data_IF_493017331866
#
_entry.id   IF_493017331866
#
_cell.length_a   1.000
_cell.length_b   1.000
_cell.length_c   1.000
_cell.angle_alpha   90.00
_cell.angle_beta   90.00
_cell.angle_gamma   90.00
#
_symmetry.space_group_name_H-M   'P 1'
#
loop_
_entity.id
_entity.type
_entity.pdbx_description
1 polymer ?
#
# COMPACT_ATOMS: atom_id res chain seq x y z
N UNK A 1 -2.57 26.08 -17.78
CA UNK A 1 -2.21 25.71 -16.05
C UNK A 1 -2.30 24.47 -15.88
N UNK A 2 -1.35 23.66 -15.34
CA UNK A 2 -1.20 22.25 -14.84
C UNK A 2 -2.16 22.26 -13.57
N UNK A 3 -2.99 21.53 -13.85
CA UNK A 3 -3.99 20.74 -12.62
C UNK A 3 -3.10 20.06 -11.54
N UNK A 4 -3.09 20.63 -10.32
CA UNK A 4 -2.17 20.15 -9.19
C UNK A 4 -2.37 18.83 -9.15
N UNK A 5 -2.18 17.93 -9.62
CA UNK A 5 -1.75 16.60 -9.54
C UNK A 5 -1.94 16.43 -7.90
N UNK A 6 -3.09 16.10 -7.01
CA UNK A 6 -3.14 15.93 -5.84
C UNK A 6 -2.18 14.94 -5.25
N UNK A 7 -0.86 15.42 -4.80
CA UNK A 7 0.08 14.13 -4.40
C UNK A 7 -0.49 13.78 -3.19
N UNK A 8 -0.61 12.51 -2.80
CA UNK A 8 -0.61 11.52 -1.83
C UNK A 8 0.55 12.16 -0.87
N UNK A 9 -0.55 12.60 0.54
CA UNK A 9 0.37 13.37 1.56
C UNK A 9 1.65 11.85 2.01
N UNK A 10 3.00 12.10 1.44
CA UNK A 10 3.82 11.09 2.47
C UNK A 10 4.24 12.20 3.68
N UNK A 11 4.09 11.09 4.67
CA UNK A 11 4.66 11.49 6.11
C UNK A 11 6.10 10.78 6.35
N UNK A 12 6.75 11.76 7.03
CA UNK A 12 8.68 10.98 7.05
C UNK A 12 8.15 10.58 9.08
N UNK A 13 8.33 9.61 8.74
CA UNK A 13 8.69 8.82 9.87
C UNK A 13 10.06 9.08 10.43
N UNK A 14 10.57 9.20 11.74
CA UNK A 14 11.51 8.76 12.40
C UNK A 14 11.58 7.45 13.19
N UNK A 15 11.43 6.70 13.06
CA UNK A 15 11.82 5.23 13.59
C UNK A 15 12.77 4.97 14.49
N UNK A 16 13.03 5.48 15.91
CA UNK A 16 13.92 5.22 16.65
C UNK A 16 13.98 4.02 18.20
N UNK A 17 12.98 3.27 17.91
CA UNK A 17 12.75 2.11 18.83
C UNK A 17 11.54 2.36 19.45
N UNK A 18 11.23 3.65 20.13
CA UNK A 18 10.31 3.94 21.16
C UNK A 18 9.02 3.00 21.35
N UNK A 19 8.45 3.44 20.32
CA UNK A 19 6.90 2.66 19.57
C UNK A 19 7.34 0.91 19.74
N UNK A 20 8.69 0.19 19.24
CA UNK A 20 8.55 -0.53 19.47
C UNK A 20 8.74 -1.40 20.51
N UNK A 21 9.81 -0.62 21.60
CA UNK A 21 9.63 -0.69 23.16
C UNK A 21 8.28 -0.83 23.86
N UNK A 22 7.92 -0.21 23.49
CA UNK A 22 6.04 0.40 24.02
C UNK A 22 5.06 -0.76 23.23
N UNK A 23 5.14 -0.83 22.27
CA UNK A 23 4.50 -2.38 21.89
C UNK A 23 4.91 -3.67 22.36
N UNK A 24 6.21 -4.01 22.44
CA UNK A 24 6.36 -5.61 23.64
C UNK A 24 6.44 -5.50 25.02
N UNK A 25 6.38 -4.45 25.83
CA UNK A 25 5.96 -4.12 26.85
C UNK A 25 4.22 -3.68 26.94
N UNK A 26 3.42 -3.14 26.25
CA UNK A 26 2.19 -2.88 26.03
C UNK A 26 1.04 -4.21 26.06
N UNK A 27 -0.29 -4.06 26.41
CA UNK A 27 -1.06 -5.21 27.10
C UNK A 27 -1.26 -5.93 25.82
N UNK A 28 -1.08 -5.49 24.25
CA UNK A 28 -1.87 -6.15 23.44
C UNK A 28 -0.52 -7.27 22.93
N UNK A 29 0.36 -6.91 23.27
CA UNK A 29 1.38 -8.20 22.92
C UNK A 29 1.14 -9.45 22.67
N UNK A 30 0.94 -10.12 23.66
CA UNK A 30 0.85 -11.19 23.53
C UNK A 30 -0.62 -11.93 22.90
N UNK A 31 -1.69 -11.01 22.58
CA UNK A 31 -2.73 -11.26 21.83
C UNK A 31 -2.38 -11.40 20.51
N UNK A 32 -1.82 -10.35 19.99
CA UNK A 32 -1.36 -9.79 18.75
C UNK A 32 -0.39 -10.98 18.30
N UNK A 33 0.74 -11.23 19.00
CA UNK A 33 2.10 -11.73 18.37
C UNK A 33 1.29 -13.71 18.55
N UNK A 34 0.30 -13.63 19.10
CA UNK A 34 0.07 -14.85 19.48
C UNK A 34 -1.07 -15.26 18.26
N UNK A 35 -1.72 -14.24 17.56
CA UNK A 35 -2.85 -14.23 16.40
C UNK A 35 -1.47 -14.22 15.42
N UNK A 36 -0.40 -13.54 15.33
CA UNK A 36 0.56 -13.61 13.80
C UNK A 36 1.53 -14.92 13.93
N UNK A 37 2.04 -15.63 15.47
CA UNK A 37 2.49 -16.55 15.50
C UNK A 37 1.24 -17.85 15.07
N UNK A 38 -0.30 -17.94 15.38
CA UNK A 38 -1.18 -18.49 14.26
C UNK A 38 -1.49 -18.93 12.91
N UNK A 39 -1.05 -17.82 12.25
CA UNK A 39 -1.30 -17.56 10.70
C UNK A 39 0.27 -17.86 10.22
N UNK A 40 1.47 -18.53 11.08
CA UNK A 40 2.32 -18.96 9.92
C UNK A 40 1.75 -20.50 9.94
N UNK A 41 1.52 -20.80 8.65
CA UNK A 41 1.56 -21.66 7.94
C UNK A 41 2.88 -22.71 8.32
N UNK A 42 2.84 -23.95 9.05
CA UNK A 42 4.23 -24.47 8.93
C UNK A 42 4.38 -25.26 7.76
N UNK A 43 5.14 -25.27 6.74
CA UNK A 43 5.71 -26.26 5.93
C UNK A 43 6.81 -26.90 6.56
N UNK A 44 6.14 -27.84 7.29
CA UNK A 44 7.67 -28.64 7.96
C UNK A 44 9.09 -28.29 7.73
N UNK A 45 9.27 -27.72 9.16
CA UNK A 45 11.10 -27.51 8.73
C UNK A 45 11.11 -26.14 9.31
N UNK A 46 10.26 -24.53 9.78
CA UNK A 46 10.79 -23.81 9.82
C UNK A 46 11.18 -23.56 11.23
N UNK A 47 12.61 -23.24 11.41
CA UNK A 47 13.44 -22.75 12.24
C UNK A 47 12.61 -21.58 13.44
N UNK A 48 12.97 -21.52 14.84
CA UNK A 48 12.38 -20.67 15.66
C UNK A 48 13.02 -18.60 14.89
N UNK A 49 13.98 -18.87 14.53
CA UNK A 49 15.04 -18.24 13.83
C UNK A 49 13.52 -17.81 12.54
N UNK A 50 13.03 -18.45 11.73
CA UNK A 50 12.46 -17.95 10.44
C UNK A 50 10.90 -17.45 10.94
N UNK A 51 10.71 -18.04 12.29
CA UNK A 51 9.37 -17.70 12.84
C UNK A 51 9.22 -16.13 13.23
N UNK A 52 10.45 -15.80 13.94
CA UNK A 52 10.81 -14.25 14.38
C UNK A 52 10.73 -13.31 13.11
N UNK A 53 11.85 -14.00 12.01
CA UNK A 53 11.91 -12.72 11.11
C UNK A 53 10.80 -12.87 10.18
N UNK A 54 10.06 -13.85 9.61
CA UNK A 54 8.74 -13.76 9.15
C UNK A 54 7.62 -13.06 10.16
N UNK A 55 7.53 -13.00 11.30
CA UNK A 55 6.71 -11.91 12.44
C UNK A 55 7.24 -10.65 12.50
N UNK A 56 8.71 -9.92 12.30
CA UNK A 56 9.12 -8.79 11.83
C UNK A 56 8.88 -8.55 10.68
N UNK A 57 8.52 -9.07 9.47
CA UNK A 57 7.99 -8.96 8.47
C UNK A 57 6.77 -8.69 8.31
N UNK A 58 5.88 -8.93 9.68
CA UNK A 58 4.85 -8.65 9.56
C UNK A 58 4.33 -7.46 10.45
N UNK A 59 5.30 -6.82 11.32
CA UNK A 59 5.22 -5.51 11.80
C UNK A 59 5.06 -4.90 10.95
N UNK A 60 4.40 -3.00 11.00
CA UNK A 60 4.60 -2.05 10.53
C UNK A 60 5.30 -1.05 11.19
N UNK A 61 5.52 0.21 10.43
CA UNK A 61 5.84 1.81 11.26
C UNK A 61 4.77 1.65 12.37
N UNK A 62 3.53 1.37 12.25
CA UNK A 62 2.76 1.54 13.70
C UNK A 62 3.44 0.75 14.93
N UNK A 63 3.54 -0.30 14.57
CA UNK A 63 4.57 -1.16 15.82
C UNK A 63 6.08 -0.59 16.29
N UNK A 64 6.10 0.37 15.50
CA UNK A 64 7.47 1.31 15.57
C UNK A 64 8.60 0.22 14.61
N UNK A 65 8.20 -0.29 13.83
CA UNK A 65 9.29 -1.42 12.99
C UNK A 65 9.50 -0.94 12.06
N UNK A 66 10.77 -0.84 11.15
CA UNK A 66 10.94 0.01 9.78
C UNK A 66 10.27 -1.36 8.63
N UNK A 67 10.35 -1.35 7.42
CA UNK A 67 9.75 -2.00 6.70
C UNK A 67 10.57 -2.91 5.93
N UNK A 68 11.04 -4.55 6.76
CA UNK A 68 11.90 -5.40 7.03
C UNK A 68 12.29 -6.27 5.67
N UNK A 69 11.19 -5.99 4.94
CA UNK A 69 11.45 -6.27 3.11
C UNK A 69 13.02 -5.40 2.75
N UNK A 70 12.73 -4.19 3.20
CA UNK A 70 13.88 -3.06 2.74
C UNK A 70 15.21 -4.30 2.81
N UNK A 71 16.05 -4.00 2.42
CA UNK A 71 17.38 -5.15 1.81
C UNK A 71 18.55 -4.69 3.00
N UNK A 72 18.16 -3.33 3.53
CA UNK A 72 19.46 -2.72 4.91
C UNK A 72 18.98 -2.82 5.82
N UNK A 73 17.69 -2.91 6.03
CA UNK A 73 16.87 -3.17 7.53
C UNK A 73 16.91 -4.55 7.37
N UNK A 74 16.67 -5.59 6.59
CA UNK A 74 16.75 -7.14 6.75
C UNK A 74 18.28 -7.46 7.52
N UNK A 75 19.49 -7.16 6.52
CA UNK A 75 20.84 -7.07 6.88
C UNK A 75 21.35 -6.47 8.15
N UNK A 76 20.84 -5.24 8.12
CA UNK A 76 21.67 -4.08 9.14
C UNK A 76 21.13 -4.46 10.57
N UNK A 77 19.85 -4.67 10.40
CA UNK A 77 18.72 -4.99 11.90
C UNK A 77 18.17 -5.88 11.66
N UNK A 78 17.18 -6.93 11.34
CA UNK A 78 17.03 -7.91 11.52
C UNK A 78 18.11 -9.46 11.60
N UNK A 79 19.05 -9.58 10.96
CA UNK A 79 19.51 -10.54 10.80
C UNK A 79 20.82 -10.76 11.64
N UNK A 80 21.41 -9.34 11.98
CA UNK A 80 22.37 -8.78 12.84
C UNK A 80 21.95 -9.06 14.22
N UNK A 81 20.62 -8.58 14.74
CA UNK A 81 20.18 -8.61 15.94
C UNK A 81 19.85 -9.74 16.35
N UNK A 82 19.68 -11.10 15.57
CA UNK A 82 19.50 -12.61 15.81
C UNK A 82 21.03 -12.97 15.63
N UNK A 83 21.44 -12.96 14.86
CA UNK A 83 23.43 -12.96 15.38
C UNK A 83 23.41 -12.70 16.78
N UNK A 84 23.34 -11.64 16.97
CA UNK A 84 23.54 -11.23 18.67
C UNK A 84 23.27 -11.40 19.52
N UNK A 85 21.74 -12.12 19.54
CA UNK A 85 20.56 -12.74 20.60
C UNK A 85 20.86 -14.59 20.75
N UNK A 86 21.70 -14.53 20.00
CA UNK A 86 21.87 -16.20 19.91
C UNK A 86 20.47 -17.05 20.12
N UNK A 87 20.02 -17.00 19.31
CA UNK A 87 18.50 -17.59 19.27
C UNK A 87 18.90 -19.25 19.07
N UNK A 88 19.01 -19.41 19.97
CA UNK A 88 19.39 -21.48 19.71
C UNK A 88 18.23 -22.11 19.17
N UNK A 89 18.35 -22.57 17.91
CA UNK A 89 17.60 -23.99 17.71
C UNK A 89 17.50 -24.95 18.71
N UNK A 90 16.82 -24.91 20.03
CA UNK A 90 16.98 -25.92 20.63
C UNK A 90 16.11 -27.01 20.31
N UNK A 91 16.45 -28.12 20.09
CA UNK A 91 15.70 -29.92 19.60
C UNK A 91 14.16 -29.76 20.08
N UNK A 92 13.77 -28.43 20.93
CA UNK A 92 12.57 -28.58 21.31
C UNK A 92 11.70 -28.50 20.71
N UNK A 93 10.23 -28.94 20.99
CA UNK A 93 9.27 -28.17 19.93
C UNK A 93 8.64 -26.71 20.45
N UNK A 94 8.76 -25.99 19.14
CA UNK A 94 8.33 -24.63 18.88
C UNK A 94 6.81 -24.55 20.16
N UNK A 95 7.17 -24.10 20.88
CA UNK A 95 5.89 -23.84 21.93
C UNK A 95 5.82 -21.97 21.66
N UNK A 96 4.44 -22.10 21.67
CA UNK A 96 3.83 -20.76 21.10
C UNK A 96 4.36 -19.40 22.53
N UNK A 97 4.94 -20.22 24.02
CA UNK A 97 5.46 -19.03 24.81
C UNK A 97 6.93 -18.77 24.60
N UNK A 98 7.72 -20.42 24.40
CA UNK A 98 8.93 -19.87 23.50
C UNK A 98 9.15 -18.59 22.49
N UNK A 99 8.30 -19.01 22.30
CA UNK A 99 8.25 -18.19 20.46
C UNK A 99 8.47 -16.32 21.13
N UNK A 100 7.17 -15.88 22.10
CA UNK A 100 7.05 -14.83 22.34
C UNK A 100 7.75 -14.72 23.67
N UNK A 101 8.44 -15.52 24.23
CA UNK A 101 9.73 -14.77 24.89
C UNK A 101 11.38 -14.38 24.21
N UNK A 102 11.25 -15.11 23.38
CA UNK A 102 12.55 -15.37 22.52
C UNK A 102 11.95 -14.10 20.99
N UNK A 103 11.02 -13.92 20.83
CA UNK A 103 10.44 -13.14 19.93
C UNK A 103 11.00 -11.02 20.47
N UNK A 104 10.33 -11.36 21.78
CA UNK A 104 10.33 -10.31 22.52
C UNK A 104 11.36 -9.47 23.02
N UNK A 105 12.80 -10.59 22.86
CA UNK A 105 14.32 -10.16 23.48
C UNK A 105 14.67 -9.67 22.21
N UNK A 106 14.73 -10.20 20.57
CA UNK A 106 14.88 -10.07 19.45
C UNK A 106 14.13 -8.77 19.35
N UNK A 107 13.05 -8.26 19.48
CA UNK A 107 12.58 -7.20 18.84
C UNK A 107 13.05 -6.06 19.97
N UNK A 108 13.30 -6.34 21.54
CA UNK A 108 14.13 -5.26 22.97
C UNK A 108 15.19 -4.75 21.90
N UNK A 109 16.09 -6.05 21.55
CA UNK A 109 17.11 -5.57 21.11
C UNK A 109 17.01 -4.76 19.37
N UNK A 110 16.55 -4.88 18.89
CA UNK A 110 15.88 -4.16 17.34
C UNK A 110 15.76 -2.69 18.02
N UNK A 111 14.97 -2.46 18.65
CA UNK A 111 14.66 -1.14 19.02
C UNK A 111 15.91 -0.51 19.64
N UNK A 112 16.78 -1.42 20.60
CA UNK A 112 17.86 -0.86 20.69
C UNK A 112 18.57 -0.51 19.66
N UNK A 113 19.28 -1.00 18.68
CA UNK A 113 19.92 -0.62 17.22
C UNK A 113 19.09 0.52 17.17
N UNK A 114 17.74 0.43 16.60
CA UNK A 114 16.76 1.69 16.08
C UNK A 114 17.29 3.21 17.22
N UNK A 115 17.55 3.09 18.46
CA UNK A 115 18.16 4.19 19.32
C UNK A 115 19.21 4.62 18.96
N UNK A 116 19.99 3.48 18.76
CA UNK A 116 21.53 4.24 17.98
C UNK A 116 21.66 4.64 17.06
N UNK A 117 21.02 4.19 15.99
CA UNK A 117 20.54 4.13 14.42
C UNK A 117 19.08 4.38 14.04
N UNK A 118 18.28 5.62 14.19
CA UNK A 118 17.04 6.00 13.85
C UNK A 118 16.84 5.79 12.45
N UNK A 119 16.36 5.21 11.71
CA UNK A 119 15.61 4.65 10.20
C UNK A 119 14.59 5.42 10.15
N UNK A 120 14.53 6.52 8.43
CA UNK A 120 13.92 7.49 8.45
C UNK A 120 13.36 6.71 7.16
N UNK A 121 11.64 6.85 7.41
CA UNK A 121 10.93 6.07 6.93
C UNK A 121 9.96 6.78 5.79
N UNK A 122 9.85 6.70 4.38
CA UNK A 122 8.69 7.28 4.18
C UNK A 122 7.30 6.34 4.41
N UNK A 123 6.11 7.05 4.80
CA UNK A 123 5.31 6.27 5.24
C UNK A 123 4.19 7.10 4.10
N UNK A 124 3.01 6.51 3.35
CA UNK A 124 2.16 6.85 2.51
C UNK A 124 0.53 5.97 2.48
N UNK A 125 -0.13 6.40 3.10
CA UNK A 125 -1.53 5.85 3.60
C UNK A 125 -2.66 6.77 2.64
N UNK A 126 -3.23 5.74 1.70
CA UNK A 126 -4.15 6.54 0.77
C UNK A 126 -5.42 5.63 1.08
N UNK A 127 -6.80 6.16 1.40
CA UNK A 127 -7.78 5.67 1.71
C UNK A 127 -8.83 5.88 0.40
N UNK A 128 -9.31 5.07 -0.33
CA UNK A 128 -10.57 5.55 -1.30
C UNK A 128 -11.75 4.95 -0.50
N UNK A 129 -12.33 6.24 -0.25
CA UNK A 129 -13.76 5.82 -0.26
C UNK A 129 -14.84 7.06 -0.99
N UNK A 130 -14.70 7.04 -2.00
CA UNK A 130 -15.73 7.74 -2.68
C UNK A 130 -15.73 9.18 -2.85
N UNK A 131 -15.45 9.61 -1.91
CA UNK A 131 -15.64 11.09 -1.96
C UNK A 131 -14.87 12.05 -2.87
N UNK A 132 -13.92 11.75 -3.25
CA UNK A 132 -13.44 12.26 -4.91
C UNK A 132 -14.59 12.27 -5.85
N UNK A 133 -15.28 10.93 -6.09
CA UNK A 133 -16.36 10.67 -6.80
C UNK A 133 -17.19 11.71 -6.80
N UNK A 134 -18.02 11.71 -5.27
CA UNK A 134 -18.77 12.21 -5.03
C UNK A 134 -18.75 13.59 -5.27
N UNK A 135 -17.81 14.10 -4.58
CA UNK A 135 -17.12 15.41 -5.20
C UNK A 135 -17.24 16.36 -6.85
N UNK A 136 -16.92 15.32 -7.71
CA UNK A 136 -17.11 15.50 -9.35
C UNK A 136 -18.25 15.59 -9.54
N UNK A 137 -19.11 14.25 -9.24
CA UNK A 137 -20.49 14.57 -9.52
C UNK A 137 -21.55 15.85 -9.51
N UNK A 138 -21.28 15.82 -8.46
CA UNK A 138 -22.16 17.34 -7.66
C UNK A 138 -21.29 18.11 -8.11
N UNK A 139 -20.16 18.20 -9.00
CA UNK A 139 -20.34 19.83 -9.82
C UNK A 139 -20.31 19.38 -11.19
N UNK A 140 -21.54 19.67 -11.36
CA UNK A 140 -21.62 19.41 -13.02
C UNK A 140 -21.17 20.19 -14.14
N UNK A 141 -20.60 21.06 -13.64
CA UNK A 141 -19.61 21.89 -14.62
C UNK A 141 -17.99 21.18 -14.66
N UNK A 142 -17.58 20.91 -13.54
CA UNK A 142 -16.47 20.01 -13.78
C UNK A 142 -16.38 18.59 -14.70
N UNK A 143 -17.75 18.00 -13.93
CA UNK A 143 -18.11 16.83 -14.38
C UNK A 143 -18.09 16.93 -16.49
N UNK A 144 -19.02 17.63 -16.40
CA UNK A 144 -19.49 17.99 -18.26
C UNK A 144 -18.06 17.75 -18.49
N UNK A 145 -17.77 18.90 -18.53
CA UNK A 145 -15.93 19.16 -18.50
C UNK A 145 -15.31 18.02 -18.86
N UNK A 146 -15.21 17.18 -17.81
CA UNK A 146 -14.16 15.57 -17.89
C UNK A 146 -14.80 15.04 -18.58
N UNK A 147 -15.93 14.94 -18.47
CA UNK A 147 -16.35 13.88 -19.68
C UNK A 147 -16.22 14.22 -21.59
N UNK A 148 -16.20 15.55 -21.44
CA UNK A 148 -15.81 15.99 -22.66
C UNK A 148 -14.61 15.39 -23.06
N UNK A 149 -13.54 16.06 -22.29
CA UNK A 149 -12.52 15.88 -22.57
C UNK A 149 -11.93 13.81 -22.64
N UNK A 150 -12.65 13.50 -21.75
CA UNK A 150 -12.44 12.14 -21.80
C UNK A 150 -12.75 11.28 -23.26
N UNK A 151 -14.21 11.74 -23.99
CA UNK A 151 -14.83 11.97 -24.85
C UNK A 151 -13.47 12.08 -26.39
N UNK A 152 -13.25 13.37 -26.14
CA UNK A 152 -12.58 13.84 -27.12
C UNK A 152 -11.84 12.88 -28.17
N UNK A 153 -10.78 12.41 -27.24
CA UNK A 153 -9.66 11.89 -27.80
C UNK A 153 -10.08 9.90 -27.94
N UNK A 154 -11.65 9.97 -28.13
CA UNK A 154 -12.09 8.39 -28.19
C UNK A 154 -12.22 8.11 -29.64
N UNK A 155 -12.08 6.76 -30.35
CA UNK A 155 -12.69 6.86 -31.48
C UNK A 155 -13.76 6.59 -31.57
N UNK A 156 -14.14 7.67 -32.88
CA UNK A 156 -15.56 7.58 -33.13
C UNK A 156 -15.63 6.75 -34.39
N UNK A 157 -16.99 6.33 -34.87
CA UNK A 157 -17.28 5.81 -36.32
C UNK A 157 -17.89 7.47 -37.10
N UNK A 158 -18.27 7.22 -38.52
CA UNK A 158 -18.96 8.19 -39.24
C UNK A 158 -19.79 9.03 -38.92
N UNK A 159 -20.59 8.18 -37.68
CA UNK A 159 -21.88 8.85 -37.23
C UNK A 159 -21.87 9.36 -35.74
N UNK A 160 -20.13 9.16 -35.60
CA UNK A 160 -20.37 10.27 -33.95
C UNK A 160 -20.37 9.11 -32.92
N UNK A 161 -20.79 7.64 -33.47
CA UNK A 161 -20.94 6.95 -32.23
C UNK A 161 -19.51 6.08 -31.63
N UNK A 162 -19.58 5.81 -29.95
CA UNK A 162 -18.10 5.06 -29.32
C UNK A 162 -18.68 4.27 -28.79
N UNK A 163 -17.34 2.93 -29.48
CA UNK A 163 -17.44 1.69 -28.91
C UNK A 163 -17.61 1.93 -27.20
N UNK A 164 -18.40 0.78 -26.58
CA UNK A 164 -18.05 0.69 -25.56
C UNK A 164 -16.69 0.12 -24.83
N UNK A 165 -16.41 -0.63 -25.18
CA UNK A 165 -14.41 -0.97 -24.90
C UNK A 165 -13.57 0.11 -24.65
N UNK A 166 -14.42 1.39 -24.80
CA UNK A 166 -13.23 2.30 -24.79
C UNK A 166 -14.26 2.90 -23.58
N UNK A 167 -15.11 2.41 -22.64
CA UNK A 167 -15.14 2.62 -21.41
C UNK A 167 -14.50 2.58 -20.39
N UNK A 168 -13.60 1.35 -20.34
CA UNK A 168 -12.51 1.56 -19.47
C UNK A 168 -11.18 2.53 -19.69
N UNK A 169 -11.24 3.13 -20.59
CA UNK A 169 -9.92 3.82 -21.07
C UNK A 169 -10.19 5.27 -20.79
N UNK A 170 -11.94 5.62 -21.05
CA UNK A 170 -12.52 6.95 -20.52
C UNK A 170 -12.50 6.91 -19.35
N UNK A 171 -12.86 5.98 -18.15
CA UNK A 171 -13.25 5.75 -16.89
C UNK A 171 -11.14 5.93 -16.29
N UNK A 172 -10.05 5.46 -16.65
CA UNK A 172 -9.37 5.80 -16.83
C UNK A 172 -8.59 7.62 -16.39
N UNK A 173 -9.08 8.12 -18.14
CA UNK A 173 -8.66 9.45 -18.01
C UNK A 173 -9.72 9.95 -17.13
N UNK A 174 -11.03 9.92 -16.53
CA UNK A 174 -11.69 10.59 -15.54
C UNK A 174 -10.95 10.47 -14.21
N UNK A 175 -10.27 9.12 -13.61
CA UNK A 175 -10.05 8.73 -12.73
C UNK A 175 -9.19 9.92 -11.81
N UNK A 176 -8.33 10.58 -12.43
CA UNK A 176 -7.36 11.68 -11.51
C UNK A 176 -8.86 12.58 -11.40
N UNK A 177 -9.74 13.02 -11.88
CA UNK A 177 -10.70 14.29 -11.55
C UNK A 177 -12.01 13.51 -10.21
N UNK A 178 -11.70 12.50 -10.11
CA UNK A 178 -12.31 11.79 -9.28
C UNK A 178 -11.72 11.53 -7.73
N UNK A 179 -10.22 11.72 -7.53
CA UNK A 179 -9.89 10.87 -6.90
C UNK A 179 -9.30 9.91 -6.93
N UNK A 180 -9.35 9.20 -8.00
CA UNK A 180 -9.03 7.65 -7.97
C UNK A 180 -7.52 7.46 -8.69
N UNK A 181 -7.21 6.12 -8.23
CA UNK A 181 -5.85 5.92 -8.86
C UNK A 181 -6.03 5.51 -10.50
N UNK A 182 -4.89 5.37 -11.18
CA UNK A 182 -4.67 5.08 -12.12
C UNK A 182 -5.15 3.28 -12.22
N UNK A 183 -5.96 3.26 -13.32
CA UNK A 183 -6.00 1.66 -13.60
C UNK A 183 -5.03 0.58 -13.80
N UNK A 184 -5.02 -0.53 -12.90
CA UNK A 184 -3.75 -1.09 -13.16
C UNK A 184 -2.76 -0.80 -12.00
N UNK A 185 -2.82 0.67 -10.80
CA UNK A 185 -1.90 0.50 -10.04
C UNK A 185 -2.37 0.32 -8.85
N UNK A 186 -3.53 -0.24 -8.90
CA UNK A 186 -3.93 -0.81 -7.28
C UNK A 186 -5.16 -2.23 -7.46
N UNK A 187 -4.74 -2.84 -7.18
CA UNK A 187 -5.42 -4.01 -7.58
C UNK A 187 -6.58 -4.62 -7.17
N UNK A 188 -6.61 -3.94 -5.93
CA UNK A 188 -8.27 -3.83 -5.10
C UNK A 188 -8.95 -2.81 -5.84
N UNK A 189 -8.51 -1.61 -6.06
CA UNK A 189 -9.36 -0.75 -6.87
C UNK A 189 -9.69 -1.57 -8.10
N UNK A 190 -9.10 -2.17 -8.74
CA UNK A 190 -9.16 -3.13 -10.23
C UNK A 190 -10.09 -3.90 -10.13
N UNK A 191 -10.13 -4.78 -8.82
CA UNK A 191 -10.87 -5.77 -8.94
C UNK A 191 -12.71 -4.71 -8.68
N UNK A 192 -13.06 -3.58 -7.71
CA UNK A 192 -13.88 -2.84 -7.74
C UNK A 192 -14.31 -2.17 -9.16
N UNK A 193 -13.04 -1.88 -9.54
CA UNK A 193 -13.83 -1.33 -11.36
C UNK A 193 -14.11 -2.24 -12.15
N UNK A 194 -13.12 -3.48 -12.09
CA UNK A 194 -13.68 -4.80 -12.98
C UNK A 194 -15.37 -4.91 -12.37
N UNK A 195 -15.30 -5.33 -11.33
CA UNK A 195 -17.17 -5.49 -11.05
C UNK A 195 -18.16 -4.79 -11.72
N UNK A 196 -17.48 -3.31 -11.61
CA UNK A 196 -18.82 -1.98 -11.74
C UNK A 196 -19.20 -2.69 -13.15
N UNK A 197 -17.85 -2.50 -14.23
CA UNK A 197 -18.36 -2.86 -15.49
C UNK A 197 -18.74 -3.95 -15.75
N UNK A 198 -18.27 -5.17 -15.38
CA UNK A 198 -19.10 -6.29 -15.82
C UNK A 198 -20.69 -6.38 -15.47
N UNK A 199 -20.72 -5.72 -14.65
CA UNK A 199 -22.57 -5.49 -13.91
C UNK A 199 -23.10 -4.46 -14.82
N UNK A 200 -22.72 -3.84 -15.89
CA UNK A 200 -23.12 -2.92 -16.50
C UNK A 200 -22.67 -3.04 -17.98
N UNK A 201 -22.95 -4.45 -18.27
CA UNK A 201 -22.19 -4.48 -19.75
C UNK A 201 -21.29 -3.83 -20.78
N UNK A 202 -20.45 -3.19 -20.02
CA UNK A 202 -19.41 -2.28 -20.53
C UNK A 202 -18.86 -2.69 -21.90
N UNK A 203 -18.97 -4.13 -21.69
CA UNK A 203 -18.17 -5.01 -22.91
C UNK A 203 -18.81 -5.60 -24.20
N UNK A 204 -19.95 -5.64 -23.83
CA UNK A 204 -20.96 -5.28 -24.84
C UNK A 204 -20.29 -4.87 -26.68
N UNK A 205 -19.61 -4.15 -27.11
CA UNK A 205 -18.76 -3.85 -28.54
C UNK A 205 -19.59 -2.80 -28.68
N UNK A 206 -20.83 -2.92 -28.31
CA UNK A 206 -22.00 -1.77 -28.45
C UNK A 206 -21.54 -0.13 -28.48
N UNK A 207 -21.68 0.34 -30.38
CA UNK A 207 -21.66 1.41 -30.50
C UNK A 207 -22.45 2.37 -30.02
N UNK A 208 -22.51 3.60 -29.35
CA UNK A 208 -23.58 4.46 -28.44
C UNK A 208 -22.66 5.63 -29.10
N UNK A 209 -23.95 6.56 -28.95
CA UNK A 209 -24.21 7.71 -29.24
C UNK A 209 -23.23 8.54 -28.42
N UNK A 210 -22.51 9.54 -28.30
CA UNK A 210 -21.71 10.54 -27.30
C UNK A 210 -22.27 10.50 -26.02
N UNK A 211 -23.40 11.30 -25.56
CA UNK A 211 -24.60 11.41 -25.00
C UNK A 211 -24.80 10.24 -24.08
N UNK A 212 -25.39 9.29 -24.62
CA UNK A 212 -25.43 7.90 -24.27
C UNK A 212 -23.78 7.21 -23.54
N UNK A 213 -23.07 7.32 -24.07
CA UNK A 213 -21.91 6.90 -23.58
C UNK A 213 -21.34 7.69 -22.51
N UNK A 214 -21.54 9.22 -22.49
CA UNK A 214 -21.33 10.19 -21.19
C UNK A 214 -21.85 10.03 -19.62
N UNK A 215 -23.49 9.16 -20.53
CA UNK A 215 -24.50 8.73 -19.39
C UNK A 215 -24.02 7.96 -18.83
N UNK A 216 -23.28 6.66 -19.32
CA UNK A 216 -23.29 5.54 -18.31
C UNK A 216 -21.42 5.76 -18.14
N UNK A 217 -20.66 6.39 -18.50
CA UNK A 217 -19.61 6.81 -17.68
C UNK A 217 -19.80 7.41 -16.05
N UNK A 218 -21.16 8.47 -16.46
CA UNK A 218 -21.73 8.84 -15.10
C UNK A 218 -22.29 7.62 -14.07
N UNK A 219 -22.72 7.00 -14.70
CA UNK A 219 -23.27 5.70 -13.79
C UNK A 219 -22.84 4.63 -13.53
N UNK A 220 -21.21 3.91 -14.12
CA UNK A 220 -20.45 3.73 -13.64
C UNK A 220 -20.02 4.47 -12.24
N UNK A 221 -19.07 6.00 -12.24
CA UNK A 221 -18.71 6.77 -11.20
C UNK A 221 -19.57 6.32 -10.45
N UNK A 222 -20.64 6.60 -10.49
CA UNK A 222 -21.87 6.73 -8.92
C UNK A 222 -22.31 5.40 -8.49
N UNK A 223 -22.09 4.24 -8.96
CA UNK A 223 -21.88 2.91 -9.14
C UNK A 223 -20.50 3.02 -8.32
N UNK A 224 -19.34 3.04 -8.56
CA UNK A 224 -18.32 2.69 -8.10
C UNK A 224 -18.17 3.81 -6.56
N UNK A 225 -18.81 4.68 -6.46
CA UNK A 225 -18.62 5.90 -5.15
C UNK A 225 -19.59 5.29 -4.32
N UNK A 226 -20.58 4.42 -4.72
CA UNK A 226 -21.36 3.28 -3.82
C UNK A 226 -20.79 2.40 -3.24
N UNK A 227 -20.25 1.73 -3.97
CA UNK A 227 -18.93 0.94 -3.43
C UNK A 227 -18.29 1.26 -2.29
N UNK A 228 -17.22 2.10 -2.68
CA UNK A 228 -16.24 2.61 -1.92
C UNK A 228 -16.80 3.14 -0.61
N UNK A 229 -18.26 3.81 -0.67
CA UNK A 229 -18.42 4.40 0.67
C UNK A 229 -19.22 3.22 1.56
N UNK A 230 -19.60 1.96 1.02
CA UNK A 230 -19.79 0.53 1.71
C UNK A 230 -18.74 0.07 2.03
N UNK A 231 -17.49 -0.03 0.92
CA UNK A 231 -16.60 -0.47 1.46
C UNK A 231 -15.12 0.10 1.00
N UNK A 232 -14.52 1.25 1.71
CA UNK A 232 -13.31 1.93 1.46
C UNK A 232 -12.14 1.08 0.87
N UNK A 233 -11.11 1.29 0.07
CA UNK A 233 -10.11 0.75 -0.21
C UNK A 233 -8.80 1.65 0.49
N UNK A 234 -8.48 1.02 1.59
CA UNK A 234 -6.90 1.42 2.06
C UNK A 234 -5.90 1.23 1.66
N UNK A 235 -4.78 1.92 1.28
CA UNK A 235 -3.45 1.21 0.89
C UNK A 235 -2.33 1.78 1.77
N UNK A 236 -1.16 1.25 2.11
CA UNK A 236 -0.52 1.55 3.27
C UNK A 236 0.77 1.56 2.46
N UNK A 237 1.74 2.17 2.10
CA UNK A 237 3.21 1.85 1.72
C UNK A 237 3.89 2.61 2.28
N UNK A 238 5.55 1.79 2.78
CA UNK A 238 6.40 2.00 3.62
C UNK A 238 7.78 1.96 2.87
N UNK A 239 8.51 2.92 2.92
CA UNK A 239 9.77 3.38 2.45
C UNK A 239 11.02 3.89 2.99
N UNK A 240 11.93 2.90 3.24
CA UNK A 240 13.28 3.85 3.86
C UNK A 240 13.89 4.91 3.06
N UNK A 241 13.50 6.02 3.59
CA UNK A 241 14.16 6.94 2.98
C UNK A 241 15.76 7.30 3.40
N UNK A 242 16.33 6.87 4.61
CA UNK A 242 17.28 7.43 4.92
C UNK A 242 17.94 6.18 5.56
N UNK A 243 19.32 5.58 4.62
CA UNK A 243 20.23 4.46 5.65
C UNK A 243 21.05 5.25 6.32
N UNK A 244 21.21 4.75 7.86
CA UNK A 244 22.24 4.83 8.41
C UNK A 244 23.22 4.65 7.56
N UNK A 245 24.19 5.43 7.18
CA UNK A 245 25.72 5.76 6.83
C UNK A 245 25.98 4.15 5.98
N UNK A 246 25.59 4.23 4.95
CA UNK A 246 26.31 3.49 4.21
C UNK A 246 27.49 4.47 3.75
N UNK A 247 28.79 4.20 4.35
CA UNK A 247 30.01 4.46 3.99
C UNK A 247 30.36 5.25 2.68
N UNK A 248 29.60 6.11 2.16
CA UNK A 248 30.27 6.68 0.25
C UNK A 248 31.67 6.50 0.56
N UNK A 249 32.72 5.69 0.83
CA UNK A 249 33.76 5.41 -0.06
C UNK A 249 33.56 5.63 -1.28
N UNK A 250 33.71 6.29 -2.56
CA UNK A 250 35.09 7.18 -2.67
C UNK A 250 34.48 8.34 -3.49
N UNK A 251 35.12 9.49 -2.81
CA UNK A 251 34.92 10.75 -3.19
C UNK A 251 36.35 10.58 -4.06
N UNK A 252 36.31 11.07 -5.26
CA UNK A 252 37.06 10.76 -6.74
C UNK A 252 38.19 12.26 -6.41
N UNK A 253 39.43 11.87 -6.04
CA UNK A 253 40.38 13.09 -5.88
C UNK A 253 40.66 13.90 -6.81
N UNK A 254 40.95 15.04 -7.07
CA UNK A 254 40.98 16.10 -7.67
C UNK A 254 42.27 15.89 -8.37
N UNK A 255 41.96 16.00 -9.70
CA UNK A 255 43.30 16.42 -10.73
C UNK A 255 43.99 17.70 -10.72
N UNK A 256 45.56 17.04 -10.51
CA UNK A 256 46.73 18.16 -10.47
C UNK A 256 46.96 18.36 -11.49
#
# INVERSE_FOLDING_TARGET
MASGLKRDPIVILRIDGEDLLEFINGPDYEAEMALLFSQLESPNGSSLHDHIVKVLEQLTVDQGMPPSSESWVKSNLVERTLQSCNVQDHDKPLSQETFLVEFKKVAGSVAQHLKEQPVIVAHCENTFEGSGIKRLLGNKFELDKTLDTATENAPKDRNGKISKEYLRVALDAIAPSAGLPPIGAIHEMDEVIGEVLKMMNADDGKLVKEDEFKKMLTEIMGTIMLQLECKPVSISSNTVVHEPFASSTTLLPPSS
#
